data_IF_592159695105
#
_entry.id   IF_592159695105
#
_cell.length_a   1.000
_cell.length_b   1.000
_cell.length_c   1.000
_cell.angle_alpha   90.00
_cell.angle_beta   90.00
_cell.angle_gamma   90.00
#
_symmetry.space_group_name_H-M   'P 1'
#
loop_
_entity.id
_entity.type
_entity.pdbx_description
1 polymer ?
#
# COMPACT_ATOMS: atom_id res chain seq x y z
N UNK A 1 -12.33 -1.06 -40.79
CA UNK A 1 -11.36 0.35 -40.76
C UNK A 1 -10.69 0.97 -41.58
N UNK A 2 -10.53 1.54 -42.55
CA UNK A 2 -9.90 1.93 -43.59
C UNK A 2 -8.43 2.24 -43.33
N UNK A 3 -7.38 1.56 -44.12
CA UNK A 3 -6.07 1.74 -43.89
C UNK A 3 -5.87 3.48 -43.70
N UNK A 4 -6.51 4.06 -44.78
CA UNK A 4 -6.33 5.27 -44.49
C UNK A 4 -6.62 6.63 -42.57
N UNK A 5 -7.68 5.96 -42.04
CA UNK A 5 -7.63 6.15 -41.16
C UNK A 5 -7.13 5.81 -40.29
N UNK A 6 -6.15 4.53 -39.83
CA UNK A 6 -5.26 4.10 -39.20
C UNK A 6 -4.06 4.68 -39.28
N UNK A 7 -3.58 5.54 -41.01
CA UNK A 7 -2.39 6.44 -41.13
C UNK A 7 -2.51 7.68 -40.31
N UNK A 8 -3.84 8.47 -40.50
CA UNK A 8 -4.29 10.00 -40.03
C UNK A 8 -4.48 9.29 -38.09
N UNK A 9 -4.68 8.69 -37.55
CA UNK A 9 -4.58 8.16 -36.26
C UNK A 9 -2.90 7.95 -35.66
N UNK A 10 -2.33 7.30 -36.65
CA UNK A 10 -0.87 7.03 -36.31
C UNK A 10 -0.44 8.20 -36.32
N UNK A 11 -0.26 9.18 -37.60
CA UNK A 11 0.24 10.75 -37.41
C UNK A 11 -0.04 11.71 -36.39
N UNK A 12 -1.19 11.62 -35.72
CA UNK A 12 -2.07 12.82 -35.18
C UNK A 12 -1.81 12.02 -33.36
N UNK A 13 -1.55 11.32 -33.46
CA UNK A 13 -0.53 10.60 -32.23
C UNK A 13 0.65 10.79 -32.03
N UNK A 14 1.47 10.50 -33.60
CA UNK A 14 2.92 10.97 -33.16
C UNK A 14 3.23 12.67 -33.43
N UNK A 15 2.67 13.41 -33.94
CA UNK A 15 1.89 14.46 -33.90
C UNK A 15 1.84 15.25 -32.43
N UNK A 16 1.09 14.49 -31.36
CA UNK A 16 0.68 15.18 -29.77
C UNK A 16 2.03 14.13 -28.89
N UNK A 17 2.43 13.34 -29.66
CA UNK A 17 4.09 12.77 -28.33
C UNK A 17 5.18 13.63 -28.46
N UNK A 18 5.19 14.42 -29.50
CA UNK A 18 6.24 15.25 -29.77
C UNK A 18 6.02 16.78 -28.86
N UNK A 19 5.23 17.45 -28.40
CA UNK A 19 5.09 18.35 -27.59
C UNK A 19 5.09 17.61 -25.96
N UNK A 20 4.93 16.31 -25.94
CA UNK A 20 4.51 15.12 -24.60
C UNK A 20 5.98 15.17 -24.49
N UNK A 21 6.91 15.23 -25.12
CA UNK A 21 8.37 14.70 -24.88
C UNK A 21 9.21 15.68 -24.53
N UNK A 22 9.23 17.09 -25.36
CA UNK A 22 9.34 18.38 -25.38
C UNK A 22 8.92 18.48 -23.69
N UNK A 23 8.06 18.48 -23.07
CA UNK A 23 7.09 18.63 -21.72
C UNK A 23 8.08 17.98 -20.77
N UNK A 24 8.63 17.03 -21.19
CA UNK A 24 9.00 15.56 -20.22
C UNK A 24 10.59 16.00 -20.30
N UNK A 25 11.46 16.41 -21.23
CA UNK A 25 12.52 17.11 -21.44
C UNK A 25 12.90 18.31 -20.48
N UNK A 26 12.23 19.36 -20.93
CA UNK A 26 12.01 20.57 -20.13
C UNK A 26 11.96 20.35 -18.57
N UNK A 27 10.75 19.53 -18.07
CA UNK A 27 10.68 19.32 -16.52
C UNK A 27 11.68 18.06 -15.83
N UNK A 28 12.28 17.57 -16.78
CA UNK A 28 13.94 16.78 -16.22
C UNK A 28 14.87 18.22 -15.78
N UNK A 29 15.13 18.50 -17.07
CA UNK A 29 15.78 19.77 -17.11
C UNK A 29 15.93 20.72 -15.86
N UNK A 30 14.53 21.00 -15.70
CA UNK A 30 13.62 21.64 -14.12
C UNK A 30 14.40 21.02 -12.96
N UNK A 31 13.93 20.12 -13.23
CA UNK A 31 14.66 19.32 -11.77
C UNK A 31 16.08 18.91 -11.27
N UNK A 32 16.46 19.28 -12.69
CA UNK A 32 18.07 18.63 -12.43
C UNK A 32 18.56 20.29 -11.92
N UNK A 33 18.35 21.40 -12.85
CA UNK A 33 18.75 22.91 -12.06
C UNK A 33 18.07 22.86 -10.76
N UNK A 34 16.93 22.41 -10.28
CA UNK A 34 16.29 22.86 -9.16
C UNK A 34 17.65 21.70 -7.95
N UNK A 35 17.95 20.55 -8.30
CA UNK A 35 18.79 19.70 -7.67
C UNK A 35 19.77 20.57 -7.63
N UNK A 36 20.35 21.18 -8.52
CA UNK A 36 21.78 21.27 -8.51
C UNK A 36 21.66 22.84 -7.50
N UNK A 37 20.50 23.45 -7.93
CA UNK A 37 20.32 24.96 -7.14
C UNK A 37 20.57 24.53 -5.59
N UNK A 38 19.52 23.53 -5.31
CA UNK A 38 19.14 23.30 -3.62
C UNK A 38 19.69 22.39 -3.29
N UNK A 39 21.40 21.61 -3.56
CA UNK A 39 21.93 20.45 -2.94
C UNK A 39 21.57 20.35 -2.26
N UNK A 40 22.11 21.52 -0.78
CA UNK A 40 22.27 20.87 0.64
C UNK A 40 20.88 20.84 1.55
N UNK A 41 19.54 21.03 0.92
CA UNK A 41 18.40 20.97 0.74
C UNK A 41 17.63 19.38 0.61
N UNK A 42 18.31 19.33 -0.52
CA UNK A 42 18.07 17.96 -1.47
C UNK A 42 18.79 17.01 -0.97
N UNK A 43 19.82 16.99 -0.36
CA UNK A 43 21.12 15.76 0.63
C UNK A 43 20.13 15.91 2.18
N UNK A 44 19.44 16.64 2.55
CA UNK A 44 19.15 16.71 4.44
C UNK A 44 17.73 16.00 3.89
N UNK A 45 17.12 16.47 2.91
CA UNK A 45 16.06 15.63 2.71
C UNK A 45 15.81 13.85 2.19
N UNK A 46 17.10 13.56 1.55
CA UNK A 46 17.04 12.24 1.45
C UNK A 46 18.11 11.70 3.09
N UNK A 47 18.94 12.30 3.58
CA UNK A 47 18.44 11.94 5.39
C UNK A 47 17.35 10.92 5.89
N UNK A 48 16.97 12.22 5.85
CA UNK A 48 15.29 12.46 6.33
C UNK A 48 14.32 11.43 6.01
N UNK A 49 14.33 11.15 4.87
CA UNK A 49 14.26 9.88 4.27
C UNK A 49 14.58 8.67 4.81
N UNK A 50 15.48 8.55 4.66
CA UNK A 50 16.58 7.41 5.09
C UNK A 50 16.18 6.91 6.83
N UNK A 51 16.37 8.01 7.57
CA UNK A 51 15.86 7.66 9.06
C UNK A 51 14.15 7.52 9.00
N UNK A 52 13.66 7.80 8.45
CA UNK A 52 12.22 7.32 8.29
C UNK A 52 11.95 6.17 7.93
N UNK A 53 12.84 5.86 7.04
CA UNK A 53 12.69 4.13 5.98
C UNK A 53 13.80 3.69 7.37
N UNK A 54 14.56 3.49 8.10
CA UNK A 54 14.90 2.43 9.04
C UNK A 54 14.45 2.43 10.12
N UNK A 55 14.12 4.14 10.40
CA UNK A 55 13.28 3.73 11.94
C UNK A 55 11.89 3.64 12.00
N UNK A 56 10.95 3.63 10.92
CA UNK A 56 10.03 3.38 10.97
C UNK A 56 9.29 2.43 10.31
N UNK A 57 9.45 2.70 8.74
CA UNK A 57 9.16 2.03 7.56
C UNK A 57 9.63 0.33 7.13
N UNK A 58 10.79 0.37 7.80
CA UNK A 58 11.34 -1.34 7.12
C UNK A 58 11.02 -1.79 8.48
N UNK A 59 10.90 -1.68 9.74
CA UNK A 59 10.76 -2.28 10.93
C UNK A 59 9.21 -2.45 11.04
N UNK A 60 8.07 -1.64 10.38
CA UNK A 60 6.70 -2.09 10.76
C UNK A 60 6.27 -2.75 9.49
N UNK A 61 6.56 -2.41 8.13
CA UNK A 61 6.18 -3.00 7.14
C UNK A 61 6.60 -4.41 6.53
N UNK A 62 7.99 -4.71 6.64
CA UNK A 62 8.99 -5.10 6.37
C UNK A 62 8.47 -6.68 6.78
N UNK A 63 8.05 -6.93 8.13
CA UNK A 63 7.31 -8.51 8.40
C UNK A 63 5.95 -8.40 7.41
N UNK A 64 5.54 -7.97 7.75
CA UNK A 64 4.43 -7.75 6.90
C UNK A 64 4.14 -8.12 5.57
N UNK A 65 4.85 -6.83 4.92
CA UNK A 65 5.16 -7.67 3.45
C UNK A 65 6.46 -8.98 3.16
N UNK A 66 6.78 -9.42 3.65
CA UNK A 66 7.35 -10.82 4.12
C UNK A 66 6.31 -11.84 4.05
N UNK A 67 5.09 -11.66 4.86
CA UNK A 67 4.16 -12.67 5.74
C UNK A 67 3.13 -12.65 3.89
N UNK A 68 3.04 -11.32 3.52
CA UNK A 68 1.85 -11.15 2.09
C UNK A 68 2.88 -12.25 1.14
N UNK A 69 4.12 -12.02 0.98
CA UNK A 69 5.26 -12.54 -0.41
C UNK A 69 4.81 -14.33 0.26
N UNK A 70 4.80 -14.86 1.41
CA UNK A 70 4.53 -16.11 2.38
C UNK A 70 3.12 -16.73 1.76
N UNK A 71 2.04 -15.88 1.95
CA UNK A 71 1.02 -16.40 1.64
C UNK A 71 0.49 -16.00 0.10
N UNK A 72 1.25 -15.55 -0.68
CA UNK A 72 0.88 -15.13 -2.31
C UNK A 72 1.44 -16.73 -3.14
N UNK A 73 2.77 -17.07 -2.71
CA UNK A 73 3.34 -18.58 -2.92
C UNK A 73 3.00 -19.38 -2.22
N UNK A 74 1.96 -19.64 -1.06
CA UNK A 74 1.81 -20.91 -0.25
C UNK A 74 0.31 -21.41 -0.38
N UNK A 75 0.70 -22.87 -0.76
CA UNK A 75 -0.94 -23.82 -0.79
C UNK A 75 -1.65 -23.93 0.94
N UNK A 76 -0.72 -22.97 1.82
CA UNK A 76 -1.29 -22.97 3.28
C UNK A 76 -2.08 -22.01 3.70
N UNK A 77 -1.63 -21.01 2.79
CA UNK A 77 -2.56 -19.58 2.82
C UNK A 77 -3.63 -20.06 2.16
N UNK A 78 -4.26 -20.46 1.19
CA UNK A 78 -5.55 -20.80 0.62
C UNK A 78 -5.71 -21.39 1.65
N UNK A 79 -5.52 -22.78 2.63
CA UNK A 79 -6.66 -22.94 3.27
C UNK A 79 -6.95 -21.88 4.98
N UNK A 80 -5.72 -21.73 5.01
CA UNK A 80 -6.15 -20.18 6.27
C UNK A 80 -7.11 -19.28 5.32
N UNK A 81 -7.26 -18.41 4.28
CA UNK A 81 -8.36 -17.64 3.55
C UNK A 81 -9.28 -18.24 3.57
N UNK A 82 -9.41 -19.49 3.30
CA UNK A 82 -10.63 -20.32 2.46
C UNK A 82 -12.15 -20.24 3.86
N UNK A 83 -12.15 -19.67 4.86
CA UNK A 83 -13.40 -19.18 5.59
C UNK A 83 -14.07 -18.00 5.11
N UNK A 84 -13.06 -17.29 4.51
CA UNK A 84 -12.99 -15.56 3.90
C UNK A 84 -13.63 -15.73 2.59
N UNK A 85 -13.79 -17.02 2.16
CA UNK A 85 -14.36 -17.68 0.68
C UNK A 85 -15.88 -17.29 0.13
N UNK A 86 -17.36 -16.60 1.12
CA UNK A 86 -18.25 -17.08 0.91
C UNK A 86 -18.24 -15.47 0.51
N UNK A 87 -17.68 -14.38 1.45
CA UNK A 87 -17.50 -13.50 1.66
C UNK A 87 -17.04 -12.88 0.22
N UNK A 88 -16.20 -12.88 -0.15
CA UNK A 88 -15.66 -12.79 -1.22
C UNK A 88 -16.40 -13.08 -2.21
N UNK A 89 -17.04 -13.87 -2.48
CA UNK A 89 -17.95 -14.52 -3.51
C UNK A 89 -19.73 -13.72 -3.76
N UNK A 90 -19.84 -13.89 -2.42
CA UNK A 90 -20.77 -13.27 -1.96
C UNK A 90 -21.59 -11.95 -2.15
N UNK A 91 -20.35 -11.16 -1.03
CA UNK A 91 -20.34 -9.64 -0.41
C UNK A 91 -19.05 -9.20 -1.98
N UNK A 92 -18.35 -9.61 -2.47
CA UNK A 92 -17.84 -8.33 -2.77
C UNK A 92 -17.67 -9.37 -4.51
N UNK A 93 -18.22 -10.06 -5.18
CA UNK A 93 -18.31 -10.87 -5.89
C UNK A 93 -17.09 -11.01 -6.20
N UNK A 94 -16.29 -11.77 -6.09
CA UNK A 94 -14.44 -11.49 -6.46
C UNK A 94 -14.26 -13.32 -5.78
N UNK A 95 -13.46 -14.03 -6.81
CA UNK A 95 -12.66 -15.23 -6.35
C UNK A 95 -12.38 -14.93 -5.12
N UNK A 96 -12.45 -16.30 -4.61
CA UNK A 96 -11.90 -16.78 -3.27
C UNK A 96 -10.41 -16.08 -3.13
N UNK A 97 -9.75 -16.66 -4.32
CA UNK A 97 -8.39 -16.05 -4.43
C UNK A 97 -7.64 -14.61 -3.75
N UNK A 98 -8.65 -13.82 -3.96
CA UNK A 98 -8.52 -12.24 -3.31
C UNK A 98 -8.66 -12.18 -1.88
N UNK A 99 -9.16 -12.91 -1.19
CA UNK A 99 -9.34 -12.60 0.63
C UNK A 99 -7.82 -12.36 1.15
N UNK A 100 -6.73 -13.07 0.92
CA UNK A 100 -5.53 -12.67 1.19
C UNK A 100 -5.30 -11.32 0.91
N UNK A 101 -5.35 -10.46 -0.32
CA UNK A 101 -5.07 -9.01 -1.03
C UNK A 101 -6.43 -8.35 0.24
N UNK A 102 -7.78 -8.92 0.21
CA UNK A 102 -8.34 -7.35 1.21
C UNK A 102 -7.70 -7.54 2.78
N UNK A 103 -7.74 -8.65 3.50
CA UNK A 103 -6.74 -8.76 4.46
C UNK A 103 -5.70 -8.44 4.79
N UNK A 104 -5.09 -9.11 4.13
CA UNK A 104 -3.69 -8.33 4.18
C UNK A 104 -3.59 -6.91 4.37
N UNK A 105 -4.18 -6.34 3.03
CA UNK A 105 -4.05 -5.01 2.58
C UNK A 105 -4.47 -4.50 3.42
N UNK A 106 -5.49 -4.25 4.54
CA UNK A 106 -6.41 -3.73 5.13
C UNK A 106 -5.42 -4.15 6.50
N UNK A 107 -4.69 -5.01 6.88
CA UNK A 107 -3.74 -4.86 8.05
C UNK A 107 -2.58 -4.48 7.88
N UNK A 108 -1.75 -5.12 7.10
CA UNK A 108 -0.38 -4.91 6.55
C UNK A 108 0.00 -3.82 6.28
N UNK A 109 -1.03 -2.72 5.53
CA UNK A 109 -0.62 -1.66 4.58
C UNK A 109 -0.74 -1.45 3.48
N UNK A 110 -0.88 -0.62 2.90
CA UNK A 110 -1.01 0.09 1.34
C UNK A 110 -0.12 -0.97 0.28
N UNK A 111 0.98 -1.12 0.34
CA UNK A 111 1.73 -1.72 -0.66
C UNK A 111 1.46 -3.32 -0.41
N UNK A 112 0.90 -4.14 0.24
CA UNK A 112 1.01 -5.31 0.68
C UNK A 112 -0.19 -5.93 -0.60
N UNK A 113 -1.55 -5.14 -0.16
CA UNK A 113 -2.86 -5.14 -0.72
C UNK A 113 -2.38 -5.31 -2.36
N UNK A 114 -1.74 -4.32 -2.35
CA UNK A 114 -1.51 -4.14 -4.11
C UNK A 114 -0.86 -5.04 -4.35
N UNK A 115 0.51 -5.39 -4.28
CA UNK A 115 1.26 -6.32 -4.59
C UNK A 115 0.64 -7.87 -4.57
N UNK A 116 -0.19 -8.18 -3.61
CA UNK A 116 -1.12 -9.45 -4.13
C UNK A 116 -1.73 -9.49 -5.29
N UNK A 117 -2.61 -8.28 -5.08
CA UNK A 117 -3.64 -8.27 -6.37
C UNK A 117 -2.67 -8.36 -7.66
N UNK A 118 -1.92 -7.48 -7.55
CA UNK A 118 -1.07 -7.45 -8.73
C UNK A 118 -0.45 -9.18 -9.15
N UNK A 119 0.32 -9.81 -8.34
CA UNK A 119 0.62 -11.11 -8.18
C UNK A 119 -0.66 -12.03 -9.08
N UNK A 120 -1.57 -11.48 -7.77
CA UNK A 120 -2.84 -12.56 -8.43
C UNK A 120 -3.38 -12.34 -10.39
N UNK A 121 -3.42 -11.05 -10.37
CA UNK A 121 -3.45 -10.85 -11.87
C UNK A 121 -2.67 -11.43 -13.01
N UNK A 122 -0.98 -11.01 -12.43
CA UNK A 122 -0.10 -11.91 -13.20
C UNK A 122 -0.43 -13.36 -13.58
N UNK A 123 -0.48 -14.24 -12.45
CA UNK A 123 -1.07 -15.58 -12.06
C UNK A 123 -2.33 -15.75 -13.00
N UNK A 124 -2.91 -14.79 -13.59
CA UNK A 124 -4.19 -15.44 -14.58
C UNK A 124 -5.41 -15.33 -13.56
N UNK A 125 -5.28 -15.51 -12.11
CA UNK A 125 -6.42 -15.81 -11.28
C UNK A 125 -7.28 -14.46 -10.64
N UNK A 126 -7.22 -13.45 -11.66
CA UNK A 126 -8.17 -12.67 -11.83
C UNK A 126 -8.22 -11.68 -12.97
N UNK A 127 -9.46 -11.31 -13.45
CA UNK A 127 -9.61 -10.59 -14.81
C UNK A 127 -9.04 -9.16 -13.95
N UNK A 128 -8.86 -8.62 -15.77
CA UNK A 128 -8.35 -6.63 -15.42
C UNK A 128 -9.56 -6.13 -14.47
N UNK A 129 -10.91 -5.95 -14.80
CA UNK A 129 -12.02 -6.16 -13.87
C UNK A 129 -12.26 -6.01 -12.71
N UNK A 130 -11.62 -7.42 -12.33
CA UNK A 130 -11.22 -7.58 -10.70
C UNK A 130 -10.61 -7.20 -10.18
N UNK A 131 -9.09 -7.02 -10.77
CA UNK A 131 -8.27 -6.81 -10.12
C UNK A 131 -8.24 -4.80 -9.74
N UNK A 132 -8.72 -4.64 -10.89
CA UNK A 132 -8.67 -3.32 -10.73
C UNK A 132 -9.68 -2.47 -9.50
N UNK A 133 -10.45 -3.74 -9.39
CA UNK A 133 -12.05 -3.18 -8.88
C UNK A 133 -11.30 -3.71 -7.43
N UNK A 134 -10.62 -4.75 -6.96
CA UNK A 134 -9.89 -5.13 -5.82
C UNK A 134 -9.33 -4.12 -5.24
N UNK A 135 -8.52 -3.06 -6.31
CA UNK A 135 -7.16 -2.03 -6.03
C UNK A 135 -8.18 -1.27 -5.23
N UNK A 136 -9.24 -1.20 -5.54
CA UNK A 136 -9.95 0.41 -5.05
C UNK A 136 -10.38 0.13 -3.47
N UNK A 137 -10.26 -1.02 -2.62
CA UNK A 137 -10.58 -1.40 -1.46
C UNK A 137 -9.78 -2.11 -0.63
N UNK A 138 -8.52 -2.97 -1.34
CA UNK A 138 -7.47 -3.52 -1.12
C UNK A 138 -6.72 -2.49 -0.20
N UNK A 139 -6.45 -1.51 -0.12
CA UNK A 139 -5.21 -0.67 -0.09
C UNK A 139 -5.83 0.44 1.14
N UNK A 140 -5.30 0.15 2.80
CA UNK A 140 -5.35 0.88 3.86
C UNK A 140 -3.57 0.81 4.76
N UNK A 141 -3.34 2.02 5.09
CA UNK A 141 -2.48 2.38 5.88
C UNK A 141 -2.10 1.05 6.97
N UNK A 142 -2.70 0.40 7.69
CA UNK A 142 -2.07 -1.17 7.98
C UNK A 142 -2.23 -0.52 9.66
N UNK A 143 -2.34 -1.40 10.31
CA UNK A 143 -2.12 -1.32 11.73
C UNK A 143 -1.07 -0.79 12.50
N UNK A 144 0.26 -1.06 12.08
CA UNK A 144 1.65 -0.53 12.32
C UNK A 144 1.52 1.18 11.99
N UNK A 145 1.15 1.81 10.89
CA UNK A 145 0.67 3.05 10.56
C UNK A 145 -0.16 3.94 11.05
N UNK A 146 -1.38 3.71 10.99
CA UNK A 146 -2.45 4.14 11.98
C UNK A 146 -2.42 3.65 13.23
N UNK A 147 -2.68 2.62 13.98
CA UNK A 147 -2.79 2.47 14.94
C UNK A 147 -1.50 2.87 15.72
N UNK A 148 -0.43 2.16 15.64
CA UNK A 148 0.94 1.63 16.20
C UNK A 148 1.49 3.48 16.26
N UNK A 149 2.05 3.57 15.05
CA UNK A 149 2.88 4.67 14.66
C UNK A 149 1.95 6.25 15.13
N UNK A 150 1.11 6.44 14.36
CA UNK A 150 0.13 7.42 14.37
C UNK A 150 -0.30 8.17 15.67
N UNK A 151 -1.09 6.89 16.14
CA UNK A 151 -1.81 6.40 17.24
C UNK A 151 -1.00 6.67 18.35
N UNK A 152 -0.01 5.73 18.66
CA UNK A 152 0.31 5.40 20.12
C UNK A 152 1.71 6.48 20.28
N UNK A 153 2.82 6.25 19.22
CA UNK A 153 3.98 6.88 19.19
C UNK A 153 4.01 8.50 18.64
N UNK A 154 2.59 9.12 18.15
CA UNK A 154 2.98 10.60 17.48
C UNK A 154 1.56 11.26 18.38
N UNK A 155 0.54 10.77 18.59
CA UNK A 155 -0.39 11.42 19.44
C UNK A 155 -0.49 10.46 20.47
N UNK A 156 0.35 9.81 21.28
CA UNK A 156 0.49 8.97 22.55
C UNK A 156 -0.93 8.81 23.08
N UNK A 157 -1.96 8.42 22.52
CA UNK A 157 -2.95 7.69 22.78
C UNK A 157 -3.77 6.32 21.97
N UNK A 158 -3.60 5.19 22.42
CA UNK A 158 -4.05 3.70 21.74
C UNK A 158 -5.17 4.42 21.19
N UNK A 159 -6.11 5.07 22.17
CA UNK A 159 -7.43 4.88 21.50
C UNK A 159 -7.80 5.56 20.11
N UNK A 160 -7.05 6.51 20.03
CA UNK A 160 -7.40 7.46 18.37
C UNK A 160 -6.68 6.97 17.38
N UNK A 161 -5.49 6.05 18.10
CA UNK A 161 -4.56 5.32 17.18
C UNK A 161 -5.94 4.04 16.62
N UNK A 162 -6.56 3.13 17.71
CA UNK A 162 -7.45 2.59 16.94
C UNK A 162 -8.52 2.99 16.34
N UNK A 163 -9.41 4.08 16.52
CA UNK A 163 -10.43 4.94 16.20
C UNK A 163 -9.93 5.04 14.36
N UNK A 164 -8.54 5.73 14.06
CA UNK A 164 -8.07 6.18 13.14
C UNK A 164 -8.18 4.10 12.11
N UNK A 165 -7.07 3.62 12.44
CA UNK A 165 -6.94 2.13 11.72
C UNK A 165 -8.71 1.56 11.56
N UNK A 166 -9.26 1.42 12.37
CA UNK A 166 -10.57 0.91 12.08
C UNK A 166 -11.73 2.06 11.08
N UNK A 167 -11.22 2.86 11.13
CA UNK A 167 -11.93 4.28 9.92
C UNK A 167 -11.44 3.84 8.72
N UNK A 168 -9.93 3.78 8.62
CA UNK A 168 -9.54 3.55 7.48
C UNK A 168 -9.43 2.07 6.86
N UNK A 169 -9.86 1.31 7.94
CA UNK A 169 -10.02 -0.22 7.58
C UNK A 169 -11.46 -0.51 6.84
N UNK A 170 -12.61 0.42 7.95
CA UNK A 170 -14.46 0.50 7.64
C UNK A 170 -14.66 1.21 5.80
N UNK A 171 -13.74 2.23 5.59
CA UNK A 171 -14.22 2.94 4.56
C UNK A 171 -13.69 1.77 3.17
N UNK A 172 -12.76 1.81 2.83
CA UNK A 172 -12.45 0.81 1.75
C UNK A 172 -13.50 -0.39 1.63
N UNK A 173 -13.77 -1.04 2.72
CA UNK A 173 -14.58 -2.13 2.95
C UNK A 173 -15.91 -1.26 2.06
N UNK A 174 -16.58 -0.56 2.79
CA UNK A 174 -17.81 -0.01 2.33
C UNK A 174 -17.61 0.30 1.00
N UNK A 175 -16.86 0.70 0.19
CA UNK A 175 -16.06 1.24 -1.31
C UNK A 175 -16.08 0.30 -2.08
N UNK A 176 -15.69 -1.20 -1.57
CA UNK A 176 -15.28 -2.41 -1.94
C UNK A 176 -17.10 -2.97 -1.89
N UNK A 177 -18.14 -2.67 -1.20
CA UNK A 177 -19.33 -3.16 -1.37
C UNK A 177 -20.23 -2.51 -2.27
N UNK A 178 -19.66 -1.37 -2.11
CA UNK A 178 -20.86 -0.26 -3.20
C UNK A 178 -20.30 -0.92 -4.77
N UNK A 179 -19.21 -0.82 -4.92
CA UNK A 179 -18.76 -1.44 -6.36
C UNK A 179 -18.70 -2.60 -6.48
N UNK A 180 -19.21 -3.53 -5.64
CA UNK A 180 -19.46 -4.80 -5.69
C UNK A 180 -20.77 -5.21 -6.34
N UNK A 181 -21.79 -4.22 -5.94
CA UNK A 181 -23.16 -4.13 -6.54
C UNK A 181 -23.18 -3.98 -7.81
N UNK A 182 -22.69 -3.52 -8.59
CA UNK A 182 -22.57 -3.02 -10.16
C UNK A 182 -21.18 -4.24 -10.43
N UNK A 183 -21.10 -5.24 -10.39
CA UNK A 183 -19.94 -5.92 -10.55
C UNK A 183 -20.82 -7.14 -10.97
N UNK A 184 -20.80 -7.97 -12.05
CA UNK A 184 -20.95 -9.60 -12.26
C UNK A 184 -20.34 -10.57 -11.15
N UNK A 185 -20.98 -11.61 -11.29
CA UNK A 185 -20.94 -12.41 -9.89
C UNK A 185 -19.57 -13.64 -10.81
N UNK A 186 -18.17 -13.61 -10.04
CA UNK A 186 -17.21 -14.06 -10.49
C UNK A 186 -17.70 -15.54 -10.86
N UNK A 187 -17.38 -15.97 -12.47
CA UNK A 187 -17.50 -17.19 -12.76
C UNK A 187 -16.81 -18.28 -12.38
N UNK A 188 -17.09 -19.91 -12.03
CA UNK A 188 -16.67 -20.49 -11.53
C UNK A 188 -15.28 -20.78 -11.58
N UNK A 189 -14.25 -20.38 -11.04
CA UNK A 189 -13.26 -20.51 -10.49
C UNK A 189 -11.97 -21.07 -12.06
N UNK A 190 -11.50 -19.78 -12.97
CA UNK A 190 -10.42 -20.18 -13.97
C UNK A 190 -9.36 -21.16 -13.40
N UNK A 191 -8.88 -22.19 -13.75
CA UNK A 191 -8.25 -23.22 -13.63
C UNK A 191 -7.34 -22.73 -12.77
N UNK A 192 -7.02 -22.95 -11.95
CA UNK A 192 -5.52 -22.12 -11.17
C UNK A 192 -4.47 -22.49 -12.06
N UNK A 193 -3.43 -22.11 -12.59
CA UNK A 193 -2.66 -23.05 -13.16
C UNK A 193 -1.79 -22.79 -11.90
N UNK A 194 -0.88 -23.90 -11.54
CA UNK A 194 -0.62 -24.69 -10.16
C UNK A 194 0.58 -23.69 -9.97
N UNK A 195 0.67 -22.48 -8.77
CA UNK A 195 1.50 -21.88 -8.71
C UNK A 195 2.65 -22.97 -7.76
N UNK A 196 3.95 -22.83 -8.66
CA UNK A 196 5.00 -23.25 -8.36
C UNK A 196 5.51 -22.46 -7.18
N UNK A 197 6.18 -23.59 -6.34
CA UNK A 197 6.14 -23.60 -4.71
C UNK A 197 7.47 -22.77 -5.00
N UNK A 198 7.32 -21.28 -5.13
CA UNK A 198 8.09 -20.66 -4.27
C UNK A 198 8.25 -20.46 -2.91
N UNK A 199 9.70 -21.68 -2.53
CA UNK A 199 9.73 -21.18 -1.49
C UNK A 199 10.55 -20.08 -0.78
N UNK A 200 10.60 -20.31 0.89
CA UNK A 200 10.83 -19.34 1.40
C UNK A 200 11.61 -18.50 1.02
N UNK A 201 12.82 -18.60 0.48
CA UNK A 201 13.89 -18.51 0.23
C UNK A 201 13.27 -17.29 -1.08
N UNK A 202 12.61 -17.59 -1.53
CA UNK A 202 11.87 -16.77 -2.79
C UNK A 202 10.81 -15.68 -2.34
N UNK A 203 9.84 -15.72 -1.79
CA UNK A 203 8.56 -14.72 -0.09
C UNK A 203 10.25 -14.27 0.20
N UNK A 204 11.38 -14.35 0.70
CA UNK A 204 12.32 -13.56 1.24
C UNK A 204 12.80 -12.64 0.07
N UNK A 205 13.52 -12.90 -0.68
CA UNK A 205 13.95 -12.26 -1.94
C UNK A 205 12.86 -11.16 -2.60
N UNK A 206 11.46 -11.69 -2.49
CA UNK A 206 10.72 -10.98 -3.34
C UNK A 206 9.95 -9.56 -2.19
N UNK A 207 10.33 -9.96 -0.94
CA UNK A 207 9.53 -8.99 0.65
C UNK A 207 10.97 -7.94 0.50
N UNK A 208 12.11 -8.20 0.27
CA UNK A 208 13.64 -7.44 0.50
C UNK A 208 12.97 -6.31 -0.89
N UNK A 209 12.92 -6.92 -2.52
CA UNK A 209 12.75 -6.35 -3.54
C UNK A 209 11.64 -5.38 -3.22
N UNK A 210 10.39 -5.71 -2.83
CA UNK A 210 9.55 -4.92 -2.06
C UNK A 210 9.73 -3.89 -1.65
N UNK A 211 10.41 -3.84 -0.39
CA UNK A 211 10.44 -3.04 1.05
C UNK A 211 11.91 -2.19 0.30
N UNK A 212 12.71 -2.52 -0.85
CA UNK A 212 13.74 -1.35 -1.27
C UNK A 212 13.14 -0.96 -2.54
N UNK A 213 12.25 -0.92 -2.84
CA UNK A 213 11.17 -0.21 -3.79
C UNK A 213 10.58 0.45 -3.19
N UNK A 214 9.92 0.76 -1.76
CA UNK A 214 8.87 1.21 -1.00
C UNK A 214 9.86 2.35 -0.51
N UNK A 215 11.62 2.16 0.25
CA UNK A 215 12.20 3.07 0.57
C UNK A 215 12.79 4.28 -0.70
N UNK A 216 13.02 3.50 -1.16
CA UNK A 216 13.31 4.66 -2.74
C UNK A 216 12.12 5.16 -3.21
N UNK A 217 10.94 4.82 -3.05
CA UNK A 217 9.44 6.27 -3.40
C UNK A 217 9.94 7.36 -2.15
N UNK A 218 10.15 6.44 -0.98
CA UNK A 218 10.24 7.71 0.19
C UNK A 218 11.26 8.87 -0.31
N UNK A 219 12.69 8.21 -0.21
CA UNK A 219 13.85 9.11 -0.23
C UNK A 219 13.68 10.03 -1.67
N UNK A 220 12.83 9.41 -2.60
CA UNK A 220 12.46 10.84 -3.73
C UNK A 220 11.59 11.72 -2.74
N UNK A 221 10.79 11.21 -2.60
CA UNK A 221 9.49 12.35 -2.47
C UNK A 221 10.04 13.32 -0.97
N UNK A 222 10.50 12.30 -0.08
CA UNK A 222 11.36 13.08 1.20
C UNK A 222 12.31 14.47 0.21
N UNK A 223 13.46 14.20 -0.61
CA UNK A 223 14.05 15.12 -1.50
C UNK A 223 13.54 15.96 -1.72
N UNK A 224 11.91 16.07 -2.62
CA UNK A 224 11.33 16.66 -3.48
C UNK A 224 10.61 17.52 -2.87
N UNK A 225 10.35 16.97 -1.55
CA UNK A 225 9.56 17.86 0.10
C UNK A 225 10.78 19.29 0.27
N UNK A 226 12.14 18.54 0.51
CA UNK A 226 12.89 19.89 0.91
C UNK A 226 13.33 20.41 0.05
N UNK A 227 13.25 20.18 -1.34
CA UNK A 227 13.73 20.84 -2.15
C UNK A 227 12.75 21.53 -2.95
N UNK A 228 11.40 21.61 -2.69
CA UNK A 228 10.26 22.28 -2.81
C UNK A 228 10.13 23.54 -1.94
N UNK A 229 9.86 23.17 -0.40
CA UNK A 229 10.35 23.86 0.41
C UNK A 229 11.46 24.99 0.77
N UNK A 230 12.59 24.54 0.23
CA UNK A 230 13.90 25.39 0.39
C UNK A 230 13.41 26.25 -1.16
N UNK A 231 12.99 25.74 -2.48
CA UNK A 231 12.91 27.08 -3.41
C UNK A 231 11.71 28.20 -3.15
N UNK A 232 11.12 27.54 -2.37
CA UNK A 232 9.62 28.83 -1.66
C UNK A 232 8.52 28.55 -2.58
N UNK A 233 8.59 27.04 -3.64
CA UNK A 233 7.40 26.77 -4.20
C UNK A 233 6.17 25.89 -3.67
N UNK A 234 6.74 25.96 -2.00
CA UNK A 234 6.06 25.18 -1.27
C UNK A 234 5.05 26.29 -0.69
N UNK A 235 5.89 27.02 -0.30
CA UNK A 235 5.03 28.75 0.66
C UNK A 235 4.14 29.52 -0.37
N UNK A 236 4.60 29.58 -1.61
CA UNK A 236 3.67 30.50 -2.53
C UNK A 236 2.42 29.41 -2.93
N UNK A 237 2.40 28.26 -3.36
CA UNK A 237 1.39 27.41 -3.33
C UNK A 237 0.08 27.38 -1.83
N UNK A 238 1.09 26.96 -0.76
CA UNK A 238 0.41 27.75 0.65
C UNK A 238 -0.67 28.81 0.54
N UNK A 239 -0.09 30.08 0.01
CA UNK A 239 0.12 31.31 -0.15
C UNK A 239 -1.31 31.59 -1.25
N UNK A 240 -1.23 30.84 -2.14
CA UNK A 240 -2.48 30.72 -3.19
C UNK A 240 -3.64 29.67 -2.44
N UNK A 241 -3.43 28.60 -1.74
CA UNK A 241 -4.71 28.02 -1.10
C UNK A 241 -4.96 28.87 -0.25
N UNK A 242 -4.15 30.26 0.68
CA UNK A 242 -4.79 30.79 1.37
C UNK A 242 -5.72 32.17 0.92
N UNK A 243 -5.88 32.14 -0.26
CA UNK A 243 -6.96 33.11 -1.34
C UNK A 243 -7.86 32.48 -0.89
N UNK A 244 -8.20 31.12 -1.21
CA UNK A 244 -9.42 30.51 -0.82
C UNK A 244 -10.30 30.47 0.80
N UNK A 245 -10.00 31.06 1.94
CA UNK A 245 -9.85 30.93 3.06
C UNK A 245 -9.26 29.80 3.99
N UNK A 246 -8.31 29.22 3.20
CA UNK A 246 -7.18 28.23 4.09
C UNK A 246 -6.25 28.51 4.78
N UNK A 247 -5.64 28.14 6.32
CA UNK A 247 -4.88 28.63 6.70
C UNK A 247 -3.55 27.81 6.45
N UNK A 248 -2.56 28.62 6.39
CA UNK A 248 -1.23 28.45 5.98
C UNK A 248 -0.60 26.92 6.44
N UNK A 249 -0.98 26.74 8.03
CA UNK A 249 -0.83 25.16 8.28
C UNK A 249 -1.63 24.15 7.86
N UNK A 250 -2.74 24.31 7.64
CA UNK A 250 -3.95 23.35 6.84
C UNK A 250 -3.41 23.18 5.38
N UNK A 251 -2.80 24.25 4.76
CA UNK A 251 -3.08 24.15 3.03
C UNK A 251 -1.61 23.30 3.19
N UNK A 252 -0.85 23.83 4.24
CA UNK A 252 0.86 23.08 4.16
C UNK A 252 0.69 21.40 4.24
N UNK A 253 0.08 21.30 5.31
CA UNK A 253 -0.14 19.79 5.89
C UNK A 253 -1.11 18.82 4.50
N UNK A 254 -1.91 19.45 4.17
CA UNK A 254 -2.47 18.65 3.21
C UNK A 254 -1.58 18.65 1.91
N UNK A 255 -0.83 19.74 1.05
CA UNK A 255 -0.23 19.71 -0.09
C UNK A 255 1.07 18.36 0.88
N UNK A 256 1.61 18.42 1.68
CA UNK A 256 2.30 17.72 2.03
C UNK A 256 1.91 16.18 2.45
N UNK A 257 0.28 15.92 2.35
CA UNK A 257 0.32 14.69 3.13
C UNK A 257 -0.46 14.13 1.56
N UNK A 258 -0.77 15.39 0.71
CA UNK A 258 -0.90 14.93 -0.83
C UNK A 258 0.35 14.38 -1.72
N UNK A 259 1.32 14.90 -1.62
CA UNK A 259 2.65 14.46 -1.94
C UNK A 259 3.13 13.04 -1.25
N UNK A 260 3.16 13.15 0.16
CA UNK A 260 3.77 12.51 1.15
C UNK A 260 3.26 12.43 2.42
N UNK A 261 2.39 10.78 2.86
CA UNK A 261 1.58 10.91 4.28
C UNK A 261 2.30 10.81 5.13
N UNK A 262 3.70 10.20 5.35
CA UNK A 262 4.51 10.21 6.90
C UNK A 262 4.84 11.56 6.91
N UNK A 263 5.28 12.41 6.06
CA UNK A 263 5.36 13.62 6.11
C UNK A 263 4.17 14.62 6.87
N UNK A 264 2.95 14.31 6.08
CA UNK A 264 1.97 14.84 5.79
C UNK A 264 1.40 14.46 7.69
N UNK A 265 1.41 13.28 7.82
CA UNK A 265 1.09 13.17 9.20
C UNK A 265 1.75 13.91 10.60
N UNK A 266 2.66 13.79 10.35
CA UNK A 266 3.52 14.51 10.90
C UNK A 266 3.30 16.13 11.51
N UNK A 267 3.25 16.41 10.33
CA UNK A 267 2.88 17.85 9.93
C UNK A 267 1.67 18.63 10.69
N UNK A 268 0.19 17.63 10.21
CA UNK A 268 -0.72 17.59 10.70
C UNK A 268 -0.55 17.38 12.70
N UNK A 269 0.01 16.43 13.04
CA UNK A 269 0.16 16.84 14.34
C UNK A 269 1.33 17.81 14.83
N UNK A 270 2.04 18.74 14.34
CA UNK A 270 3.12 19.65 14.69
C UNK A 270 1.77 20.41 14.77
N UNK A 271 0.65 20.75 13.78
CA UNK A 271 0.05 22.33 13.48
C UNK A 271 -1.29 22.03 14.59
N UNK A 272 -1.35 20.77 15.49
CA UNK A 272 -2.56 20.29 15.78
C UNK A 272 -3.57 20.57 15.26
N UNK A 273 -3.70 20.05 14.35
CA UNK A 273 -5.00 20.12 13.02
C UNK A 273 -5.66 19.14 13.28
N UNK A 274 -6.96 18.85 13.45
CA UNK A 274 -7.85 17.95 13.83
C UNK A 274 -8.11 17.06 12.99
N UNK A 275 -7.90 15.66 13.98
CA UNK A 275 -7.56 13.54 13.80
C UNK A 275 -8.26 13.75 12.22
N UNK A 276 -9.18 13.91 12.16
CA UNK A 276 -10.07 14.00 10.79
C UNK A 276 -9.33 13.93 9.72
N UNK A 277 -8.45 14.71 9.79
CA UNK A 277 -7.80 15.67 8.52
C UNK A 277 -6.57 14.31 8.78
N UNK A 278 -5.76 13.73 9.58
CA UNK A 278 -5.33 12.57 9.74
C UNK A 278 -5.91 11.06 8.35
N UNK A 279 -7.19 11.00 9.31
CA UNK A 279 -8.00 10.07 9.16
C UNK A 279 -8.32 10.38 7.48
N UNK A 280 -8.84 11.62 6.75
CA UNK A 280 -8.66 11.45 5.46
C UNK A 280 -7.64 11.35 4.67
N UNK A 281 -6.43 11.97 5.31
CA UNK A 281 -5.00 11.73 4.45
C UNK A 281 -4.85 10.44 4.46
N UNK A 282 -4.59 9.41 5.46
CA UNK A 282 -4.26 7.98 5.42
C UNK A 282 -5.30 7.62 4.40
N UNK A 283 -7.04 7.71 4.52
CA UNK A 283 -7.57 6.94 3.30
C UNK A 283 -7.29 7.51 2.31
N UNK A 284 -6.73 8.49 1.57
CA UNK A 284 -6.26 9.58 0.65
C UNK A 284 -4.90 8.29 0.07
N UNK A 285 -4.02 8.18 1.16
CA UNK A 285 -2.65 7.83 0.67
C UNK A 285 -1.55 8.56 0.06
N UNK A 286 -1.49 9.57 -0.16
CA UNK A 286 -0.70 10.79 -1.40
C UNK A 286 0.21 9.94 -2.38
N UNK A 287 0.72 10.99 -3.10
CA UNK A 287 0.87 10.67 -4.48
C UNK A 287 2.12 9.48 -4.32
N UNK A 288 3.23 9.62 -3.54
CA UNK A 288 4.06 8.99 -3.01
C UNK A 288 3.70 7.02 -3.52
N UNK A 289 2.43 6.87 -2.37
CA UNK A 289 1.81 5.30 -2.54
C UNK A 289 0.94 5.50 -3.49
N UNK A 290 0.48 6.43 -4.31
CA UNK A 290 0.08 5.76 -5.64
C UNK A 290 1.04 5.44 -6.40
N UNK A 291 2.03 6.37 -6.73
CA UNK A 291 3.23 5.75 -7.75
C UNK A 291 3.95 4.49 -7.45
N UNK A 292 3.85 3.99 -6.09
CA UNK A 292 4.22 2.94 -5.61
C UNK A 292 3.42 1.66 -6.27
N UNK A 293 2.23 1.75 -6.02
CA UNK A 293 0.98 0.88 -6.15
C UNK A 293 1.13 1.00 -7.80
N UNK A 294 1.06 1.91 -8.56
CA UNK A 294 1.09 2.21 -10.06
C UNK A 294 2.86 1.34 -10.96
N UNK A 295 3.37 1.31 -10.26
CA UNK A 295 4.88 0.67 -10.38
C UNK A 295 4.59 -1.08 -9.96
N UNK A 296 3.59 -1.41 -9.46
CA UNK A 296 3.34 -2.94 -9.23
C UNK A 296 2.51 -3.01 -10.36
N UNK A 297 1.74 -2.88 -11.11
CA UNK A 297 0.80 -3.37 -11.59
C UNK A 297 1.39 -2.79 -12.89
N UNK A 298 1.67 -1.81 -13.15
CA UNK A 298 2.76 -1.80 -14.26
C UNK A 298 3.79 -2.72 -14.58
N UNK A 299 4.75 -3.55 -13.41
CA UNK A 299 5.33 -4.90 -13.88
C UNK A 299 4.33 -5.98 -14.06
N UNK A 300 2.97 -6.27 -13.83
CA UNK A 300 2.19 -7.07 -14.06
C UNK A 300 1.62 -6.99 -15.23
N UNK A 301 2.06 -5.78 -15.86
CA UNK A 301 1.40 -5.30 -17.55
C UNK A 301 -0.01 -5.48 -17.08
N UNK A 302 -0.93 -4.86 -16.33
CA UNK A 302 -2.41 -4.74 -15.89
C UNK A 302 -2.29 -2.84 -16.45
N UNK A 303 -3.06 -2.93 -17.18
CA UNK A 303 -3.46 -1.50 -17.68
C UNK A 303 -4.45 -1.08 -16.52
N UNK A 304 -4.05 -0.48 -15.79
CA UNK A 304 -4.78 0.41 -14.67
C UNK A 304 -5.57 2.12 -15.17
N UNK A 305 -6.40 1.85 -14.55
CA UNK A 305 -7.25 3.67 -14.88
C UNK A 305 -6.83 4.29 -13.60
N UNK A 306 -5.88 5.30 -13.71
CA UNK A 306 -4.95 5.72 -12.79
C UNK A 306 -6.38 6.57 -12.16
N UNK A 307 -6.98 7.69 -12.89
CA UNK A 307 -8.13 8.69 -12.32
C UNK A 307 -8.93 8.05 -11.78
N UNK A 308 -9.40 6.84 -12.39
CA UNK A 308 -10.60 5.60 -11.80
C UNK A 308 -10.11 5.57 -10.15
N UNK A 309 -8.60 4.83 -10.13
CA UNK A 309 -7.79 4.45 -9.14
C UNK A 309 -7.87 5.89 -8.13
N UNK A 310 -7.02 7.27 -8.06
CA UNK A 310 -7.32 8.00 -7.55
C UNK A 310 -8.65 8.83 -7.07
N UNK A 311 -9.38 8.83 -7.45
CA UNK A 311 -11.03 9.25 -7.21
C UNK A 311 -11.57 8.40 -6.45
N UNK A 312 -11.15 6.77 -6.15
CA UNK A 312 -11.12 5.97 -5.42
C UNK A 312 -10.77 5.88 -4.09
N UNK A 313 -9.37 6.48 -4.32
CA UNK A 313 -8.89 6.76 -2.85
C UNK A 313 -8.73 8.18 -2.40
N UNK A 314 -9.67 9.52 -2.79
CA UNK A 314 -10.00 10.37 -2.40
C UNK A 314 -11.19 10.06 -2.16
N UNK A 315 -12.25 9.03 -2.64
CA UNK A 315 -13.69 8.84 -1.88
C UNK A 315 -13.33 7.85 -0.51
N UNK A 316 -12.25 6.92 -0.18
CA UNK A 316 -11.64 6.35 0.42
C UNK A 316 -11.01 7.74 1.60
N UNK A 317 -10.62 8.59 1.50
CA UNK A 317 -10.36 9.56 2.43
C UNK A 317 -11.58 10.04 3.09
N UNK A 318 -12.49 10.45 2.23
CA UNK A 318 -13.31 11.43 2.86
C UNK A 318 -14.54 9.96 3.65
N UNK A 319 -14.45 8.63 3.42
CA UNK A 319 -15.31 7.85 3.66
C UNK A 319 -14.21 7.50 5.34
N UNK A 320 -13.14 7.71 5.24
CA UNK A 320 -12.12 7.75 6.84
C UNK A 320 -12.62 8.37 7.61
N UNK A 321 -12.06 9.84 7.35
CA UNK A 321 -12.87 10.92 7.78
C UNK A 321 -13.87 10.88 8.86
N UNK A 322 -15.29 10.15 7.47
CA UNK A 322 -16.76 10.40 8.67
C UNK A 322 -16.78 9.63 9.42
N UNK A 323 -15.97 8.09 9.17
CA UNK A 323 -16.05 6.99 10.19
C UNK A 323 -15.23 7.77 11.21
N UNK A 324 -14.16 8.35 10.87
CA UNK A 324 -13.42 8.42 12.04
C UNK A 324 -14.12 9.41 13.27
N UNK A 325 -14.80 10.69 12.07
CA UNK A 325 -15.75 11.36 13.25
C UNK A 325 -17.15 10.89 13.85
N UNK A 326 -17.36 9.37 13.54
CA UNK A 326 -18.58 8.31 13.95
C UNK A 326 -17.95 8.28 15.24
N UNK A 327 -16.69 7.42 14.74
CA UNK A 327 -15.79 6.01 15.97
C UNK A 327 -15.61 6.95 16.83
N UNK A 328 -15.08 8.04 16.50
CA UNK A 328 -15.30 9.28 17.90
C UNK A 328 -16.36 9.75 18.90
N UNK A 329 -17.04 9.82 18.32
CA UNK A 329 -18.59 10.15 19.08
C UNK A 329 -18.86 8.75 19.89
N UNK A 330 -18.69 7.45 19.33
CA UNK A 330 -19.46 6.70 19.93
C UNK A 330 -18.06 6.14 21.04
N UNK A 331 -16.72 6.15 20.63
CA UNK A 331 -15.93 5.81 21.48
C UNK A 331 -14.64 6.80 21.62
N UNK A 332 -15.29 8.12 22.22
CA UNK A 332 -14.25 8.95 23.27
C UNK A 332 -13.21 8.65 23.46
N UNK A 333 -11.95 9.43 23.07
CA UNK A 333 -10.71 9.42 23.45
C UNK A 333 -10.56 10.71 24.55
N UNK A 334 -10.22 10.47 25.47
CA UNK A 334 -10.05 11.52 26.32
C UNK A 334 -8.54 12.42 25.91
N UNK A 335 -8.47 13.83 24.93
CA UNK A 335 -7.69 14.25 24.43
C UNK A 335 -6.92 15.43 25.37
N UNK A 336 -6.15 14.76 26.69
CA UNK A 336 -5.58 15.47 27.25
C UNK A 336 -4.27 15.38 26.46
N UNK A 337 -4.50 15.65 24.99
CA UNK A 337 -2.60 15.71 24.26
C UNK A 337 -2.24 17.15 24.93
N UNK A 338 -1.50 17.08 26.13
CA UNK A 338 -0.27 17.79 26.22
C UNK A 338 0.76 17.43 25.09
N UNK A 339 0.98 18.27 24.30
CA UNK A 339 1.86 17.53 23.01
C UNK A 339 3.45 18.48 23.93
N UNK A 340 3.59 17.77 24.80
CA UNK A 340 5.40 18.10 24.80
C UNK A 340 6.12 18.31 23.80
N UNK A 341 6.96 19.26 23.49
CA UNK A 341 7.52 19.58 22.16
C UNK A 341 9.08 18.96 22.64
N UNK A 342 9.56 17.72 23.14
CA UNK A 342 10.72 17.21 22.94
C UNK A 342 10.90 16.98 21.44
N UNK A 343 12.22 17.37 21.09
CA UNK A 343 12.92 17.12 20.17
C UNK A 343 12.81 15.06 19.66
N UNK A 344 12.60 14.65 18.94
CA UNK A 344 12.30 13.33 18.36
C UNK A 344 13.82 12.61 18.58
N UNK A 345 14.26 12.39 20.45
CA UNK A 345 14.82 11.47 20.66
C UNK A 345 14.70 10.40 19.86
N UNK A 346 15.16 9.34 19.23
CA UNK A 346 14.74 8.13 18.55
C UNK A 346 14.94 6.71 19.44
N UNK A 347 14.66 7.24 20.57
CA UNK A 347 14.21 6.00 21.40
C UNK A 347 13.65 4.82 20.13
N UNK A 348 14.10 3.53 20.57
CA UNK A 348 14.20 2.30 19.99
C UNK A 348 12.55 2.06 20.54
N UNK A 349 12.10 1.71 18.82
CA UNK A 349 10.32 1.10 19.34
C UNK A 349 10.29 0.22 20.36
N UNK A 350 10.23 0.62 21.58
CA UNK A 350 10.09 -0.85 22.52
C UNK A 350 8.13 -1.05 21.88
N UNK A 351 8.90 -2.47 21.07
CA UNK A 351 6.89 -2.82 20.75
C UNK A 351 6.33 -3.34 21.83
N UNK A 352 5.38 -2.94 21.69
CA UNK A 352 4.32 -2.77 23.12
C UNK A 352 4.26 -4.78 23.01
N UNK A 353 4.07 -5.19 24.17
CA UNK A 353 4.25 -6.66 24.70
C UNK A 353 3.28 -7.60 23.73
N UNK A 354 1.76 -7.27 23.82
CA UNK A 354 1.02 -7.13 22.94
C UNK A 354 1.34 -7.76 21.62
N UNK A 355 1.88 -6.62 20.80
CA UNK A 355 2.27 -6.58 19.09
C UNK A 355 3.61 -7.74 18.98
N UNK A 356 4.21 -8.03 19.88
CA UNK A 356 5.91 -8.98 19.89
C UNK A 356 4.94 -10.15 20.11
N UNK A 357 3.62 -10.33 21.16
CA UNK A 357 3.20 -11.59 21.62
C UNK A 357 2.45 -12.26 20.43
N UNK A 358 1.87 -11.23 19.57
CA UNK A 358 1.14 -11.78 18.71
C UNK A 358 1.85 -12.16 17.21
N UNK A 359 2.66 -11.23 17.21
CA UNK A 359 3.59 -11.96 16.25
C UNK A 359 4.69 -13.26 16.59
N UNK A 360 5.06 -13.38 17.66
CA UNK A 360 5.40 -14.71 18.62
C UNK A 360 4.53 -15.91 17.86
N UNK A 361 3.10 -15.50 18.65
CA UNK A 361 2.23 -16.25 18.30
C UNK A 361 1.96 -16.86 16.70
N UNK A 362 1.60 -15.84 15.96
CA UNK A 362 1.46 -16.18 14.71
C UNK A 362 2.41 -16.69 13.48
N UNK A 363 3.52 -16.33 14.22
CA UNK A 363 5.03 -17.57 13.68
C UNK A 363 5.12 -18.78 14.34
N UNK A 364 4.75 -19.03 15.64
CA UNK A 364 4.64 -20.24 16.17
C UNK A 364 3.70 -21.26 15.86
N UNK A 365 2.46 -20.31 15.27
CA UNK A 365 1.20 -21.38 14.65
C UNK A 365 1.52 -21.45 13.55
N UNK A 366 2.78 -20.55 12.77
CA UNK A 366 2.81 -21.01 11.10
C UNK A 366 4.06 -22.05 11.20
N UNK A 367 5.24 -22.37 12.11
CA UNK A 367 6.07 -22.86 12.48
C UNK A 367 5.01 -24.27 13.07
N UNK A 368 4.51 -24.48 13.36
CA UNK A 368 3.75 -25.59 13.90
C UNK A 368 3.02 -26.02 12.83
N UNK A 369 2.22 -25.63 11.77
CA UNK A 369 1.54 -26.39 10.60
C UNK A 369 2.71 -26.18 9.94
N UNK A 370 3.59 -26.16 9.84
CA UNK A 370 4.84 -26.48 8.40
C UNK A 370 5.27 -27.93 8.99
N UNK A 371 5.51 -27.92 10.24
CA UNK A 371 6.33 -29.19 10.74
C UNK A 371 4.90 -29.98 11.14
N UNK A 372 3.86 -30.06 11.62
CA UNK A 372 3.10 -31.22 11.44
C UNK A 372 2.53 -31.27 9.76
N UNK A 373 3.02 -30.91 8.56
CA UNK A 373 2.99 -31.38 7.56
C UNK A 373 4.12 -32.40 7.34
N UNK A 374 5.06 -31.70 7.60
CA UNK A 374 6.22 -32.28 7.22
C UNK A 374 6.64 -33.86 7.53
N UNK A 375 6.05 -33.91 8.46
CA UNK A 375 5.53 -35.42 9.25
C UNK A 375 4.70 -36.50 8.74
N UNK A 376 4.35 -36.06 7.60
CA UNK A 376 3.38 -37.01 6.43
C UNK A 376 3.43 -36.92 4.94
N UNK A 377 4.74 -37.64 4.67
CA UNK A 377 5.18 -38.25 3.35
C UNK A 377 4.35 -39.26 3.41
N UNK A 378 3.74 -39.99 2.40
CA UNK A 378 3.76 -41.21 2.60
C UNK A 378 4.90 -41.79 1.86
N UNK A 379 5.59 -42.85 2.31
CA UNK A 379 6.91 -43.87 1.85
C UNK A 379 6.32 -44.27 0.36
N UNK A 380 6.01 -44.60 -0.82
CA UNK A 380 5.69 -45.66 -1.63
C UNK A 380 7.28 -45.60 -2.37
N UNK A 381 8.33 -46.31 -1.64
CA UNK A 381 8.63 -47.67 -1.65
C UNK A 381 9.05 -47.99 -2.98
N UNK A 382 10.23 -48.34 -3.96
CA UNK A 382 10.22 -49.05 -4.32
C UNK A 382 9.66 -50.94 -4.23
N UNK A 383 9.06 -51.24 -5.28
CA UNK A 383 9.10 -52.71 -5.35
C UNK A 383 9.36 -52.80 -6.66
N UNK A 384 10.32 -53.80 -6.84
CA UNK A 384 11.41 -54.21 -7.59
C UNK A 384 10.54 -55.23 -8.64
N UNK A 385 10.23 -55.42 -9.83
CA UNK A 385 10.34 -57.34 -9.83
C UNK A 385 11.23 -56.52 -11.72
N UNK A 386 12.46 -57.05 -11.67
CA UNK A 386 13.04 -57.83 -12.76
C UNK A 386 12.83 -58.69 -13.29
N UNK A 387 12.36 -59.02 -14.50
CA UNK A 387 12.05 -59.76 -15.42
C UNK A 387 12.51 -59.35 -16.83
N UNK A 388 13.98 -59.58 -17.16
CA UNK A 388 14.43 -59.67 -18.12
C UNK A 388 13.40 -60.29 -19.36
N UNK A 389 13.88 -60.33 -21.09
CA UNK A 389 13.59 -60.83 -21.67
C UNK A 389 14.76 -60.28 -22.97
N UNK A 390 16.18 -60.73 -23.31
CA UNK A 390 16.67 -60.36 -24.56
C UNK A 390 15.72 -61.20 -25.60
N UNK A 391 16.39 -60.72 -26.38
CA UNK A 391 16.51 -61.19 -28.43
C UNK A 391 15.09 -60.74 -29.18
N UNK A 392 14.96 -59.64 -29.82
CA UNK A 392 16.16 -59.89 -31.12
C UNK A 392 15.57 -58.46 -32.17
#
# INVERSE_FOLDING_TARGET
MSKHTERIVFFIRQKLQLPALYVRAAALLLLALLLLRHRTAAAAGVVSGIHTCLGTLIPSLFPFILLACLCTNSRAAQVLFRPLSPVMRHVFRLPACAAPAVLLGLTAGYPTGAKITANLYAAGKLTREQAARLLCFCTAPGYAFAAAYTGSLLLRSDRIGLNLFFACALAPLLLGLILSRFAEKPEKSLKSPEAAPGGIVSAVQDGIKATVSLCGFVLVFSMLLAVLHDAGIFQFLCGFLSRFGYTVPLSGALLTMGLEITAGVTQCIYWHLPVYFLAFGLGFSGVCIHLQIFSFFHKAGLPLSKTRYVLARFLNGLLSAAFYLLLSYFLPANTSVAVETSPLNTAPMAGSAASSLALITLSVFFLLTCILRSGKTPSKICGGNSTGKMLQ
#
